data_IF_055778509240
#
_entry.id   IF_055778509240
#
_cell.length_a   1.000
_cell.length_b   1.000
_cell.length_c   1.000
_cell.angle_alpha   90.00
_cell.angle_beta   90.00
_cell.angle_gamma   90.00
#
_symmetry.space_group_name_H-M   'P 1'
#
loop_
_entity.id
_entity.type
_entity.pdbx_description
1 polymer ?
#
# COMPACT_ATOMS: atom_id res chain seq x y z
N UNK A 1 -34.78 19.73 -1.59
CA UNK A 1 -33.59 19.55 -2.04
C UNK A 1 -32.75 19.03 -0.30
N UNK A 2 -33.23 17.77 0.04
CA UNK A 2 -33.01 17.70 1.22
C UNK A 2 -31.31 17.79 1.17
N UNK A 3 -30.88 19.08 2.57
CA UNK A 3 -29.19 19.51 2.87
C UNK A 3 -28.50 17.79 3.37
N UNK A 4 -27.53 17.50 2.19
CA UNK A 4 -26.93 16.38 2.25
C UNK A 4 -26.26 16.30 4.42
N UNK A 5 -26.37 15.14 4.41
CA UNK A 5 -25.79 15.14 5.90
C UNK A 5 -24.20 15.17 5.62
N UNK A 6 -23.55 16.24 6.43
CA UNK A 6 -22.05 16.62 6.09
C UNK A 6 -21.44 15.85 7.44
N UNK A 7 -20.50 14.76 7.35
CA UNK A 7 -19.74 14.12 8.51
C UNK A 7 -18.87 14.81 8.47
N UNK A 8 -18.47 15.09 9.99
CA UNK A 8 -17.56 16.02 10.32
C UNK A 8 -16.12 15.24 11.13
N UNK A 9 -14.77 15.76 10.36
CA UNK A 9 -13.59 15.04 11.12
C UNK A 9 -12.76 16.42 11.54
N UNK A 10 -11.64 15.76 12.15
CA UNK A 10 -10.65 16.74 12.40
C UNK A 10 -9.77 16.92 11.25
N UNK A 11 -9.13 15.87 10.68
CA UNK A 11 -8.28 15.78 9.73
C UNK A 11 -8.46 14.90 8.69
N UNK A 12 -9.33 15.36 7.14
CA UNK A 12 -9.49 14.98 5.92
C UNK A 12 -8.03 14.72 5.16
N UNK A 13 -7.80 13.58 4.48
CA UNK A 13 -6.67 13.75 3.77
C UNK A 13 -7.50 13.12 2.29
N UNK A 14 -6.97 13.56 1.35
CA UNK A 14 -7.09 12.91 -0.02
C UNK A 14 -5.64 12.86 -0.25
N UNK A 15 -5.41 10.91 -0.96
CA UNK A 15 -4.54 10.51 -1.53
C UNK A 15 -4.30 9.40 -0.44
N UNK A 16 -3.90 8.36 -0.34
CA UNK A 16 -3.59 7.46 0.72
C UNK A 16 -2.24 6.71 0.13
N UNK A 17 -1.36 7.59 -0.57
CA UNK A 17 0.04 7.45 -0.93
C UNK A 17 1.01 7.52 0.43
N UNK A 18 2.58 7.70 0.21
CA UNK A 18 3.22 7.68 1.16
C UNK A 18 2.93 9.00 2.31
N UNK A 19 2.50 10.01 1.48
CA UNK A 19 2.62 11.03 2.29
C UNK A 19 1.45 11.37 3.27
N UNK A 20 0.23 11.22 2.33
CA UNK A 20 -1.38 10.94 3.39
C UNK A 20 -1.69 10.03 4.34
N UNK A 21 -1.00 8.57 3.82
CA UNK A 21 -0.88 7.56 4.92
C UNK A 21 0.25 7.68 6.18
N UNK A 22 1.19 8.65 6.13
CA UNK A 22 2.16 9.04 7.05
C UNK A 22 1.59 10.40 7.87
N UNK A 23 0.50 10.92 7.41
CA UNK A 23 0.13 12.58 8.19
C UNK A 23 -1.08 12.09 8.50
N UNK A 24 -2.09 11.37 8.21
CA UNK A 24 -3.65 10.81 8.55
C UNK A 24 -2.71 9.30 10.14
N UNK A 25 -1.86 8.74 9.64
CA UNK A 25 -1.92 7.83 11.09
C UNK A 25 -1.02 8.86 11.77
N UNK A 26 -0.06 9.82 11.57
CA UNK A 26 0.39 10.24 12.70
C UNK A 26 0.09 11.72 13.53
N UNK A 27 -1.68 12.32 12.42
CA UNK A 27 -2.70 12.74 13.05
C UNK A 27 -3.65 11.85 14.29
N UNK A 28 -3.84 10.57 13.71
CA UNK A 28 -4.77 10.12 14.65
C UNK A 28 -3.45 9.17 15.92
N UNK A 29 -2.16 9.21 15.88
CA UNK A 29 -1.42 8.77 16.89
C UNK A 29 -1.86 10.23 17.97
N UNK A 30 -1.89 11.36 17.40
CA UNK A 30 -2.51 12.70 18.62
C UNK A 30 -3.68 12.62 19.08
N UNK A 31 -4.65 11.48 18.64
CA UNK A 31 -6.27 11.31 19.11
C UNK A 31 -7.00 12.39 17.52
N UNK A 32 -6.57 12.93 16.76
CA UNK A 32 -7.60 13.39 16.11
C UNK A 32 -8.28 12.60 14.72
N UNK A 33 -9.82 12.96 14.90
CA UNK A 33 -10.64 11.71 14.11
C UNK A 33 -9.97 12.35 12.65
N UNK A 34 -9.12 11.17 11.64
CA UNK A 34 -8.82 11.56 10.52
C UNK A 34 -9.72 10.45 9.74
N UNK A 35 -9.66 11.41 8.47
CA UNK A 35 -9.92 10.16 7.49
C UNK A 35 -9.33 9.82 6.36
N UNK A 36 -9.08 9.11 5.32
CA UNK A 36 -8.12 8.99 4.18
C UNK A 36 -9.39 8.76 2.89
N UNK A 37 -9.28 9.03 1.89
CA UNK A 37 -9.69 9.14 0.70
C UNK A 37 -8.69 8.62 -0.07
N UNK A 38 -8.54 7.42 -0.64
CA UNK A 38 -8.42 6.82 -2.18
C UNK A 38 -9.04 5.87 -2.94
N UNK A 39 -8.65 6.82 -4.08
CA UNK A 39 -9.02 6.25 -5.51
C UNK A 39 -8.84 5.10 -5.98
N UNK A 40 -7.73 4.40 -5.78
CA UNK A 40 -7.04 3.54 -6.04
C UNK A 40 -6.52 2.35 -5.32
N UNK A 41 -5.29 2.08 -5.01
CA UNK A 41 -4.58 1.02 -4.26
C UNK A 41 -3.77 2.21 -3.06
N UNK A 42 -4.33 1.70 -2.04
CA UNK A 42 -3.33 2.09 -0.94
C UNK A 42 -2.12 2.28 -1.33
N UNK A 43 -0.74 3.08 -0.40
CA UNK A 43 0.46 3.61 -0.83
C UNK A 43 0.61 3.76 -2.09
N UNK A 44 -0.22 3.85 -2.74
CA UNK A 44 -0.08 5.20 -4.26
C UNK A 44 1.20 4.53 -4.67
N UNK A 45 2.09 5.77 -5.82
CA UNK A 45 3.47 5.27 -6.38
C UNK A 45 3.59 4.44 -6.22
N UNK A 46 4.53 4.89 -4.65
CA UNK A 46 5.52 4.42 -4.20
C UNK A 46 5.55 2.41 -3.91
N UNK A 47 4.35 2.74 -3.66
CA UNK A 47 4.15 1.01 -3.44
C UNK A 47 4.00 0.09 -4.95
N UNK A 48 2.77 0.64 -5.71
CA UNK A 48 2.15 0.03 -6.87
C UNK A 48 3.44 0.26 -7.76
N UNK A 49 3.90 0.94 -8.61
CA UNK A 49 4.50 1.39 -9.79
C UNK A 49 5.52 2.41 -9.38
N UNK A 50 6.05 2.32 -8.52
CA UNK A 50 7.02 3.39 -8.51
C UNK A 50 8.27 2.55 -7.40
N UNK A 51 8.86 2.85 -6.55
CA UNK A 51 9.77 2.26 -5.67
C UNK A 51 9.83 1.19 -5.23
N UNK A 52 9.02 0.48 -4.77
CA UNK A 52 8.83 -0.88 -4.23
C UNK A 52 9.21 -1.76 -5.56
N UNK A 53 8.34 -2.01 -6.69
CA UNK A 53 8.20 -2.77 -7.70
C UNK A 53 9.92 -2.49 -8.45
N UNK A 54 10.41 -1.32 -8.83
CA UNK A 54 11.71 -0.56 -8.92
C UNK A 54 12.65 -1.41 -8.39
N UNK A 55 12.57 -1.18 -6.93
CA UNK A 55 13.51 -2.02 -6.14
C UNK A 55 13.57 -3.79 -6.35
N UNK A 56 12.27 -4.53 -6.59
CA UNK A 56 12.53 -5.74 -7.18
C UNK A 56 13.17 -5.81 -8.25
N UNK A 57 12.83 -5.00 -9.49
CA UNK A 57 13.82 -5.69 -10.38
C UNK A 57 15.04 -5.19 -10.36
N UNK A 58 15.25 -4.12 -9.75
CA UNK A 58 16.77 -3.51 -9.52
C UNK A 58 17.59 -4.65 -8.91
N UNK A 59 17.21 -5.33 -7.65
CA UNK A 59 17.52 -6.80 -7.19
C UNK A 59 17.61 -7.45 -8.20
N UNK A 60 16.55 -8.14 -8.96
CA UNK A 60 16.74 -8.82 -10.61
C UNK A 60 18.39 -8.76 -11.29
N UNK A 61 18.28 -7.55 -11.28
CA UNK A 61 19.27 -7.04 -12.71
C UNK A 61 20.52 -7.46 -11.65
N UNK A 62 20.88 -7.14 -10.41
CA UNK A 62 22.18 -6.90 -9.62
C UNK A 62 22.29 -8.54 -9.26
N UNK A 63 21.15 -9.38 -9.25
CA UNK A 63 21.69 -10.88 -9.32
C UNK A 63 22.05 -11.53 -10.54
N UNK A 64 21.77 -11.32 -11.90
CA UNK A 64 21.48 -11.62 -13.05
C UNK A 64 23.10 -11.23 -12.81
N UNK A 65 24.10 -10.04 -12.95
CA UNK A 65 25.03 -9.42 -12.69
C UNK A 65 26.12 -10.12 -12.70
N UNK A 66 25.54 -10.34 -10.68
CA UNK A 66 26.78 -11.50 -10.01
C UNK A 66 26.74 -12.74 -10.68
N UNK A 67 25.35 -13.41 -11.20
CA UNK A 67 25.99 -14.98 -12.00
C UNK A 67 26.77 -14.49 -12.95
N UNK A 68 27.34 -13.95 -13.91
CA UNK A 68 28.33 -13.51 -14.62
C UNK A 68 29.69 -13.85 -13.83
N UNK A 69 30.03 -13.96 -12.77
CA UNK A 69 31.14 -14.07 -12.10
C UNK A 69 31.22 -14.90 -11.71
N UNK A 70 29.93 -16.06 -11.78
CA UNK A 70 29.84 -17.66 -10.69
C UNK A 70 30.92 -18.75 -11.07
N UNK A 71 31.20 -18.46 -12.10
CA UNK A 71 32.91 -19.26 -12.89
C UNK A 71 33.81 -18.96 -12.20
N UNK A 72 33.84 -17.82 -12.29
CA UNK A 72 35.22 -16.99 -11.23
C UNK A 72 35.57 -16.97 -9.21
N UNK A 73 34.47 -17.33 -9.05
CA UNK A 73 34.09 -17.97 -7.44
C UNK A 73 34.00 -19.43 -7.75
N UNK A 74 34.70 -20.06 -8.49
CA UNK A 74 34.46 -21.82 -8.39
C UNK A 74 33.26 -22.49 -8.27
N UNK A 75 32.01 -21.76 -8.75
CA UNK A 75 31.19 -22.49 -9.02
C UNK A 75 31.01 -23.11 -10.66
N UNK A 76 30.15 -23.75 -11.13
CA UNK A 76 30.02 -24.02 -12.05
C UNK A 76 29.56 -23.11 -13.34
N UNK A 77 29.30 -22.83 -14.52
CA UNK A 77 28.76 -21.83 -14.97
C UNK A 77 27.27 -21.95 -14.80
N UNK A 78 26.53 -20.75 -14.18
CA UNK A 78 25.30 -20.86 -14.59
C UNK A 78 24.64 -20.46 -15.97
N UNK A 79 24.48 -21.50 -16.87
CA UNK A 79 23.80 -21.39 -17.82
C UNK A 79 22.08 -21.23 -17.93
N UNK A 80 21.41 -20.32 -17.73
CA UNK A 80 19.37 -20.29 -17.77
C UNK A 80 19.54 -18.72 -18.29
N UNK A 81 18.11 -18.91 -18.92
CA UNK A 81 17.59 -18.16 -19.69
C UNK A 81 16.72 -17.36 -18.42
N UNK A 82 16.67 -16.18 -18.52
CA UNK A 82 16.17 -15.15 -17.16
C UNK A 82 14.27 -15.47 -18.00
N UNK A 83 13.35 -15.89 -17.02
CA UNK A 83 12.05 -16.13 -16.78
C UNK A 83 11.47 -14.47 -16.51
N UNK A 84 11.24 -13.86 -16.77
CA UNK A 84 10.56 -12.72 -16.54
C UNK A 84 9.22 -12.94 -15.89
N UNK A 85 8.53 -13.68 -16.04
CA UNK A 85 6.71 -14.19 -15.78
C UNK A 85 7.04 -14.42 -14.53
N UNK A 86 8.02 -15.67 -13.98
CA UNK A 86 8.18 -15.76 -12.60
C UNK A 86 8.77 -14.70 -11.61
N UNK A 87 9.36 -13.48 -12.35
CA UNK A 87 9.72 -12.26 -11.05
C UNK A 87 8.49 -11.50 -11.40
N UNK A 88 7.70 -11.01 -12.53
CA UNK A 88 6.45 -10.48 -12.26
C UNK A 88 5.50 -11.10 -11.80
N UNK A 89 5.18 -12.06 -11.37
CA UNK A 89 4.16 -13.08 -10.79
C UNK A 89 4.59 -12.61 -9.27
N UNK A 90 5.93 -13.04 -8.72
CA UNK A 90 6.61 -12.96 -7.48
C UNK A 90 6.59 -11.02 -7.22
N UNK A 91 6.50 -10.78 -7.47
CA UNK A 91 6.71 -9.22 -7.49
C UNK A 91 5.25 -8.46 -7.36
N UNK A 92 4.76 -8.38 -7.82
CA UNK A 92 2.35 -8.09 -7.89
C UNK A 92 2.36 -8.70 -6.69
N UNK A 93 2.63 -10.26 -6.40
CA UNK A 93 2.21 -10.84 -4.72
C UNK A 93 2.74 -9.75 -3.92
N UNK A 94 4.16 -9.70 -4.24
CA UNK A 94 4.68 -8.44 -2.32
C UNK A 94 4.37 -7.21 -2.49
N UNK A 95 3.49 -6.39 -3.81
CA UNK A 95 2.70 -5.34 -4.04
C UNK A 95 1.64 -5.68 -3.17
N UNK A 96 0.92 -6.81 -3.58
CA UNK A 96 -0.39 -7.06 -2.74
C UNK A 96 -0.61 -7.34 -1.39
N UNK A 97 0.61 -8.06 -1.11
CA UNK A 97 0.79 -8.09 0.12
C UNK A 97 0.89 -6.93 0.98
N UNK A 98 1.69 -5.91 0.32
CA UNK A 98 2.13 -4.39 1.02
C UNK A 98 0.65 -3.95 1.27
N UNK A 99 -0.56 -3.24 0.06
CA UNK A 99 -1.63 -3.36 -0.17
C UNK A 99 -2.16 -3.65 1.37
N UNK A 100 -2.44 -4.91 1.78
CA UNK A 100 -3.40 -5.19 2.58
C UNK A 100 -2.54 -4.76 3.98
N UNK A 101 -1.55 -4.82 4.26
CA UNK A 101 -0.61 -4.27 5.40
C UNK A 101 -0.78 -2.67 5.37
N UNK A 102 -1.21 -1.73 4.68
CA UNK A 102 -1.39 -0.47 4.81
C UNK A 102 -2.95 -0.25 5.31
N UNK A 103 -3.88 -1.26 4.89
CA UNK A 103 -5.68 -1.22 4.77
C UNK A 103 -5.17 -1.40 6.28
N UNK A 104 -4.69 -2.17 6.59
CA UNK A 104 -4.82 -2.97 8.21
C UNK A 104 -3.91 -1.82 9.12
N UNK A 105 -2.94 -1.00 8.73
CA UNK A 105 -2.37 -0.26 9.22
C UNK A 105 -3.39 0.66 9.70
N UNK A 106 -4.18 1.43 9.05
CA UNK A 106 -5.57 2.52 8.95
C UNK A 106 -6.60 1.95 10.07
N UNK A 107 -6.86 0.33 10.10
CA UNK A 107 -7.95 -0.23 10.62
C UNK A 107 -7.51 -0.78 12.10
N UNK A 108 -6.41 -0.61 12.47
CA UNK A 108 -5.73 -0.95 13.89
C UNK A 108 -6.38 -0.15 15.09
N UNK A 109 -7.00 -0.83 15.66
CA UNK A 109 -7.81 -0.20 16.62
C UNK A 109 -7.48 0.91 17.84
N UNK A 110 -6.14 1.24 18.16
CA UNK A 110 -5.76 2.24 18.70
C UNK A 110 -5.33 3.20 18.28
N UNK A 111 -5.60 3.50 16.77
CA UNK A 111 -5.68 4.96 16.00
C UNK A 111 -6.68 4.39 15.05
N UNK A 112 -8.10 5.59 15.42
CA UNK A 112 -9.06 5.92 14.71
C UNK A 112 -8.75 6.57 13.19
N UNK A 113 -8.37 6.01 12.58
CA UNK A 113 -8.23 6.48 10.95
C UNK A 113 -9.41 5.63 9.70
N UNK A 114 -10.41 6.32 10.03
CA UNK A 114 -11.19 5.51 9.16
C UNK A 114 -11.19 5.83 7.60
N UNK A 115 -10.55 4.79 6.71
CA UNK A 115 -10.85 4.89 5.33
C UNK A 115 -12.01 4.03 4.82
N UNK A 116 -12.44 4.76 4.16
CA UNK A 116 -13.86 4.81 3.57
C UNK A 116 -14.44 5.50 2.54
N UNK A 117 -14.37 5.92 1.58
CA UNK A 117 -14.80 6.10 0.66
C UNK A 117 -15.29 5.51 -0.70
N UNK A 118 -16.00 4.47 -0.44
CA UNK A 118 -16.79 3.72 -1.52
C UNK A 118 -18.06 4.49 -1.69
N UNK A 119 -17.92 5.36 -2.45
CA UNK A 119 -19.22 5.78 -3.23
C UNK A 119 -19.71 4.43 -3.54
N UNK A 120 -21.11 4.11 -2.55
CA UNK A 120 -21.75 3.17 -3.33
C UNK A 120 -23.16 3.51 -1.74
N UNK A 121 -23.79 4.30 -2.59
CA UNK A 121 -24.88 4.88 -1.46
C UNK A 121 -26.10 3.76 -0.77
N UNK A 122 -25.55 3.61 0.43
CA UNK A 122 -26.48 3.55 1.81
C UNK A 122 -26.34 3.81 2.43
N UNK A 123 -26.88 4.98 3.08
CA UNK A 123 -26.09 5.79 4.73
C UNK A 123 -26.43 4.72 6.34
N UNK A 124 -26.30 3.82 6.10
CA UNK A 124 -25.98 3.05 7.31
C UNK A 124 -24.98 2.43 7.65
N UNK A 125 -24.00 2.82 8.38
CA UNK A 125 -23.00 2.44 9.38
C UNK A 125 -23.15 1.36 10.28
N UNK A 126 -22.96 0.11 9.79
CA UNK A 126 -23.64 -1.48 11.05
C UNK A 126 -22.56 -1.26 12.00
N UNK A 127 -21.89 -0.80 12.05
CA UNK A 127 -20.58 -0.98 13.51
C UNK A 127 -20.16 0.16 14.58
N UNK A 128 -21.39 0.71 14.60
CA UNK A 128 -21.38 1.71 15.83
C UNK A 128 -22.20 0.47 17.43
N UNK A 129 -21.05 0.26 18.19
CA UNK A 129 -21.56 -0.05 19.42
C UNK A 129 -22.93 0.88 19.94
N UNK A 130 -23.87 0.88 20.31
CA UNK A 130 -24.39 1.74 21.31
C UNK A 130 -23.91 2.00 22.20
N UNK A 131 -24.20 2.99 23.13
CA UNK A 131 -24.32 3.31 24.82
C UNK A 131 -25.97 2.44 24.91
#
# INVERSE_FOLDING_TARGET
PAAGAVASYDYLVIGGGSGGLASARRAAELGARAAVVESHKLGGTCVNVGCVPKKVMWNTAVHSEFMHDHADYGFPSCEGKFNWRVIKEKRDAYVSRLNAIYQNNLTKPQRHCWCRLHCCGDGRDPLRPGF
#
